data_IF_145069238579
#
_entry.id   IF_145069238579
#
_cell.length_a   1.000
_cell.length_b   1.000
_cell.length_c   1.000
_cell.angle_alpha   90.00
_cell.angle_beta   90.00
_cell.angle_gamma   90.00
#
_symmetry.space_group_name_H-M   'P 1'
#
loop_
_entity.id
_entity.type
_entity.pdbx_description
1 polymer ?
#
# COMPACT_ATOMS: atom_id res chain seq x y z
N UNK A 1 -7.15 -38.13 -2.99
CA UNK A 1 -8.05 -37.94 -4.30
C UNK A 1 -9.08 -37.01 -4.37
N UNK A 2 -10.14 -37.14 -3.44
CA UNK A 2 -11.10 -36.31 -3.63
C UNK A 2 -11.21 -34.30 -3.61
N UNK A 3 -9.63 -34.06 -3.18
CA UNK A 3 -9.58 -32.57 -3.35
C UNK A 3 -9.37 -32.10 -4.72
N UNK A 4 -8.43 -33.14 -5.47
CA UNK A 4 -8.41 -32.82 -7.31
C UNK A 4 -9.60 -32.80 -8.10
N UNK A 5 -10.80 -33.17 -7.52
CA UNK A 5 -12.03 -33.64 -8.47
C UNK A 5 -12.64 -32.05 -8.01
N UNK A 6 -12.16 -31.12 -7.54
CA UNK A 6 -13.08 -29.60 -8.00
C UNK A 6 -11.73 -29.14 -7.46
N UNK A 7 -11.63 -28.16 -9.04
CA UNK A 7 -10.39 -27.22 -8.67
C UNK A 7 -10.33 -25.86 -7.92
N UNK A 8 -11.66 -25.62 -7.76
CA UNK A 8 -11.48 -24.19 -7.09
C UNK A 8 -11.43 -24.83 -5.49
N UNK A 9 -11.59 -26.10 -4.98
CA UNK A 9 -10.92 -26.61 -3.46
C UNK A 9 -9.58 -27.13 -3.80
N UNK A 10 -8.88 -27.57 -4.81
CA UNK A 10 -7.71 -27.65 -5.00
C UNK A 10 -7.02 -26.88 -4.45
N UNK A 11 -7.12 -25.23 -4.91
CA UNK A 11 -6.45 -24.34 -5.55
C UNK A 11 -6.80 -23.84 -4.00
N UNK A 12 -7.75 -23.45 -3.21
CA UNK A 12 -8.12 -23.45 -1.82
C UNK A 12 -6.94 -24.16 -0.98
N UNK A 13 -7.10 -25.31 -0.95
CA UNK A 13 -6.23 -25.96 0.07
C UNK A 13 -4.78 -26.02 -0.61
N UNK A 14 -4.16 -26.23 -1.78
CA UNK A 14 -2.68 -25.15 -2.01
C UNK A 14 -2.41 -24.26 -1.47
N UNK A 15 -3.35 -23.04 -1.33
CA UNK A 15 -3.31 -22.12 -0.90
C UNK A 15 -3.05 -21.71 0.48
N UNK A 16 -3.82 -22.34 1.11
CA UNK A 16 -4.26 -22.52 2.84
C UNK A 16 -2.63 -23.24 2.89
N UNK A 17 -2.37 -24.33 2.24
CA UNK A 17 -1.03 -24.78 2.65
C UNK A 17 0.69 -24.17 2.48
N UNK A 18 0.52 -23.61 1.50
CA UNK A 18 1.16 -22.35 1.25
C UNK A 18 1.48 -21.27 2.56
N UNK A 19 0.41 -20.64 3.05
CA UNK A 19 -0.03 -19.70 3.92
C UNK A 19 0.58 -20.53 5.19
N UNK A 20 0.45 -21.69 5.45
CA UNK A 20 0.24 -22.66 6.88
C UNK A 20 1.94 -22.75 6.73
N UNK A 21 2.45 -23.56 5.88
CA UNK A 21 3.85 -23.12 5.53
C UNK A 21 4.65 -21.63 5.86
N UNK A 22 4.10 -21.15 5.56
CA UNK A 22 4.93 -19.39 5.74
C UNK A 22 4.50 -18.84 7.24
N UNK A 23 3.35 -19.42 7.94
CA UNK A 23 3.53 -18.74 9.25
C UNK A 23 4.41 -19.88 9.94
N UNK A 24 4.72 -21.23 9.40
CA UNK A 24 4.96 -22.35 10.58
C UNK A 24 6.63 -22.42 10.50
N UNK A 25 7.05 -21.78 8.92
CA UNK A 25 8.26 -22.29 8.51
C UNK A 25 9.19 -20.61 9.62
N UNK A 26 10.62 -20.99 10.51
CA UNK A 26 10.93 -19.89 11.17
C UNK A 26 12.09 -18.76 10.43
N UNK A 27 12.41 -19.59 9.09
CA UNK A 27 13.00 -19.17 7.71
C UNK A 27 12.10 -17.57 7.50
N UNK A 28 11.11 -17.82 7.08
CA UNK A 28 10.26 -16.16 7.17
C UNK A 28 9.62 -15.22 7.44
N UNK A 29 10.47 -15.42 9.20
CA UNK A 29 9.83 -14.39 10.18
C UNK A 29 11.39 -14.75 11.22
N UNK A 30 12.51 -13.91 10.15
CA UNK A 30 13.66 -14.03 11.11
C UNK A 30 13.68 -12.83 12.56
N UNK A 31 12.33 -11.64 12.13
CA UNK A 31 12.46 -10.27 13.04
C UNK A 31 13.93 -9.57 13.40
N UNK A 32 15.66 -10.28 12.37
CA UNK A 32 16.28 -9.64 12.61
C UNK A 32 16.89 -7.90 12.27
N UNK A 33 16.22 -7.36 12.05
CA UNK A 33 16.29 -5.73 12.01
C UNK A 33 16.53 -5.21 12.89
N UNK A 34 17.75 -3.72 12.67
CA UNK A 34 17.64 -2.72 13.91
C UNK A 34 16.40 -2.48 15.05
N UNK A 35 14.91 -2.14 14.17
CA UNK A 35 13.98 -1.82 14.01
C UNK A 35 13.56 -2.87 15.71
N UNK A 36 13.81 -4.70 14.94
CA UNK A 36 13.15 -5.62 15.98
C UNK A 36 14.19 -5.83 17.39
N UNK A 37 15.42 -5.61 17.15
CA UNK A 37 16.16 -5.50 18.12
C UNK A 37 16.30 -4.21 18.78
N UNK A 38 15.51 -2.94 18.47
CA UNK A 38 14.71 -1.99 19.27
C UNK A 38 14.30 -1.95 20.03
N UNK A 39 13.20 -2.68 19.77
CA UNK A 39 11.65 -3.52 20.55
C UNK A 39 12.13 -4.04 21.31
N UNK A 40 13.27 -5.22 21.13
CA UNK A 40 13.71 -6.06 22.43
C UNK A 40 14.68 -5.38 23.57
N UNK A 41 14.77 -3.83 23.55
CA UNK A 41 15.84 -2.94 24.27
C UNK A 41 17.60 -3.30 23.81
N UNK A 42 17.85 -4.10 22.93
CA UNK A 42 19.11 -4.50 22.22
C UNK A 42 19.66 -3.64 21.20
N UNK A 43 18.85 -2.62 20.87
CA UNK A 43 19.18 -1.67 20.16
C UNK A 43 18.89 -0.33 20.18
N UNK A 44 19.97 0.82 19.52
CA UNK A 44 18.85 2.46 19.91
C UNK A 44 18.40 2.74 18.39
N UNK A 45 17.42 3.14 18.49
CA UNK A 45 17.21 4.45 17.22
C UNK A 45 18.01 5.64 17.38
N UNK A 46 19.00 6.40 16.66
CA UNK A 46 19.69 7.83 17.10
C UNK A 46 19.11 9.04 15.81
N UNK A 47 19.48 9.94 15.43
CA UNK A 47 19.58 10.69 14.58
C UNK A 47 18.82 10.75 13.59
N UNK A 48 18.65 10.34 12.41
CA UNK A 48 17.70 10.40 11.55
C UNK A 48 16.70 9.03 11.64
N UNK A 49 17.24 8.26 12.06
CA UNK A 49 16.12 6.98 12.27
C UNK A 49 15.22 7.44 13.79
N UNK A 50 15.49 7.95 14.97
CA UNK A 50 14.85 8.78 15.87
C UNK A 50 13.62 9.85 15.29
N UNK A 51 13.75 10.74 14.28
CA UNK A 51 13.36 11.34 13.39
C UNK A 51 12.54 11.26 12.41
N UNK A 52 12.73 10.04 12.14
CA UNK A 52 12.01 9.19 11.18
C UNK A 52 10.83 8.57 11.84
N UNK A 53 11.22 7.75 13.04
CA UNK A 53 10.30 7.09 13.56
C UNK A 53 9.28 7.71 14.18
N UNK A 54 9.58 9.40 14.53
CA UNK A 54 8.85 10.20 15.34
C UNK A 54 7.73 10.75 14.36
N UNK A 55 8.23 11.03 12.70
CA UNK A 55 7.41 11.52 12.38
C UNK A 55 6.16 10.23 11.25
N UNK A 56 6.44 9.08 11.24
CA UNK A 56 6.10 8.10 11.29
C UNK A 56 4.72 7.52 11.98
N UNK A 57 4.96 8.14 13.34
CA UNK A 57 4.07 7.85 14.43
C UNK A 57 2.66 9.53 14.35
N UNK A 58 3.43 10.32 13.59
CA UNK A 58 2.91 11.90 14.21
C UNK A 58 1.78 11.98 13.63
N UNK A 59 0.41 11.75 14.55
CA UNK A 59 -0.91 11.69 13.85
C UNK A 59 -1.36 13.21 12.98
N UNK A 60 -0.43 14.39 13.13
CA UNK A 60 -0.45 15.43 12.56
C UNK A 60 0.14 16.07 11.21
N UNK A 61 1.03 14.95 10.88
CA UNK A 61 2.49 14.80 10.00
C UNK A 61 2.58 13.67 8.87
N UNK A 62 3.20 12.73 9.06
CA UNK A 62 2.81 11.57 7.95
C UNK A 62 2.02 10.53 8.22
N UNK A 63 1.94 10.36 10.05
CA UNK A 63 1.20 9.06 9.90
C UNK A 63 1.05 7.96 9.56
N UNK A 64 1.71 7.61 9.04
CA UNK A 64 2.34 5.94 8.36
C UNK A 64 2.14 4.88 9.73
N UNK A 65 2.11 5.17 10.79
CA UNK A 65 2.14 4.24 11.89
C UNK A 65 0.50 3.94 11.67
N UNK A 66 -0.16 4.70 11.26
CA UNK A 66 -2.28 4.98 11.03
C UNK A 66 -2.36 3.63 10.36
N UNK A 67 -2.01 3.52 9.53
CA UNK A 67 -2.16 2.25 8.31
C UNK A 67 -0.79 1.09 8.79
N UNK A 68 0.28 1.57 8.58
CA UNK A 68 1.48 0.60 9.09
C UNK A 68 1.54 0.52 10.47
N UNK A 69 0.93 -0.11 11.17
CA UNK A 69 1.00 -0.42 12.79
C UNK A 69 2.49 -1.06 12.78
N UNK A 70 2.66 -0.37 13.77
CA UNK A 70 4.62 -0.84 14.29
C UNK A 70 4.93 -1.24 16.04
N UNK A 71 3.89 -1.26 16.33
CA UNK A 71 3.31 -2.00 17.71
C UNK A 71 3.21 -3.45 17.27
N UNK A 72 3.71 -4.09 18.61
CA UNK A 72 3.84 -5.88 18.33
C UNK A 72 2.17 -6.00 19.18
N UNK A 73 2.19 -6.73 18.64
CA UNK A 73 0.58 -8.06 18.68
C UNK A 73 0.54 -8.02 19.99
N UNK A 74 -0.40 -8.41 20.61
CA UNK A 74 -0.61 -8.80 22.00
C UNK A 74 -0.15 -10.20 22.76
N UNK A 75 0.05 -10.73 21.80
CA UNK A 75 1.06 -11.90 21.63
C UNK A 75 2.42 -11.96 22.03
N UNK A 76 2.36 -10.89 21.49
CA UNK A 76 4.23 -10.38 21.52
C UNK A 76 4.89 -10.58 20.31
N UNK A 77 4.20 -10.95 19.39
CA UNK A 77 4.60 -11.16 17.80
C UNK A 77 5.06 -9.52 17.49
N UNK A 78 6.20 -9.52 16.77
CA UNK A 78 7.18 -8.44 15.96
C UNK A 78 5.97 -7.96 14.87
N UNK A 79 6.00 -6.23 14.78
CA UNK A 79 4.84 -5.89 14.04
C UNK A 79 5.09 -6.34 12.69
N UNK A 80 3.98 -6.27 11.64
CA UNK A 80 3.75 -6.44 10.19
C UNK A 80 4.11 -4.83 9.35
N UNK A 81 3.61 -3.99 10.21
CA UNK A 81 3.37 -2.48 9.52
C UNK A 81 2.14 -2.83 8.75
N UNK A 82 1.29 -2.79 9.13
CA UNK A 82 0.05 -3.27 8.43
C UNK A 82 -0.96 -3.78 8.98
N UNK A 83 -2.36 -2.43 8.75
CA UNK A 83 -3.53 -3.08 9.32
C UNK A 83 -4.64 -3.86 8.96
N UNK A 84 -3.62 -4.10 7.55
CA UNK A 84 -4.84 -5.02 6.56
C UNK A 84 -6.25 -4.95 6.50
N UNK A 85 -6.14 -3.63 6.20
CA UNK A 85 -7.30 -2.60 5.77
C UNK A 85 -7.12 -2.71 4.19
N UNK A 86 -7.65 -2.16 3.73
CA UNK A 86 -7.86 -1.73 1.84
C UNK A 86 -8.24 0.17 1.91
N UNK A 87 -7.14 0.79 0.79
CA UNK A 87 -7.43 2.03 1.07
C UNK A 87 -6.94 2.14 -0.45
N UNK A 88 -7.99 3.29 -1.14
CA UNK A 88 -8.23 4.44 -2.06
C UNK A 88 -7.09 5.24 -2.17
N UNK A 89 -5.65 5.45 -2.68
CA UNK A 89 -4.42 6.33 -2.28
C UNK A 89 -4.79 7.24 -3.68
N UNK A 90 -5.15 6.77 -4.90
CA UNK A 90 -5.06 7.43 -5.85
C UNK A 90 -3.77 7.25 -6.78
N UNK A 91 -2.96 6.45 -6.73
CA UNK A 91 -1.91 6.32 -7.10
C UNK A 91 -1.72 5.99 -8.85
N UNK A 92 -0.93 7.18 -9.29
CA UNK A 92 -0.83 7.51 -10.91
C UNK A 92 -0.58 6.40 -11.17
N UNK A 93 -1.46 6.43 -12.57
CA UNK A 93 -1.22 5.16 -13.69
C UNK A 93 -0.17 5.16 -14.39
N UNK A 94 0.10 3.27 -13.73
CA UNK A 94 2.05 3.48 -14.81
C UNK A 94 1.58 2.62 -16.11
N UNK A 95 2.08 3.55 -17.25
CA UNK A 95 2.18 3.35 -18.74
C UNK A 95 2.74 2.15 -19.20
N UNK A 96 3.85 1.70 -18.21
CA UNK A 96 4.97 0.54 -18.55
C UNK A 96 4.10 -0.33 -18.30
N UNK A 97 2.49 -0.72 -17.67
CA UNK A 97 1.95 -1.50 -17.98
C UNK A 97 1.39 -2.14 -19.51
N UNK A 98 1.26 -3.34 -19.72
CA UNK A 98 1.06 -3.68 -21.23
C UNK A 98 -0.66 -3.82 -20.99
N UNK A 99 -1.38 -3.74 -19.72
CA UNK A 99 -3.05 -3.31 -19.69
C UNK A 99 -3.10 -2.36 -19.50
N UNK A 100 -2.76 -1.27 -19.09
CA UNK A 100 -2.76 0.09 -19.28
C UNK A 100 -2.33 0.69 -20.98
N UNK A 101 -2.03 -0.26 -21.73
CA UNK A 101 -2.12 0.62 -23.05
C UNK A 101 -3.92 0.86 -23.72
N UNK A 102 -4.41 0.08 -23.06
CA UNK A 102 -5.96 0.20 -23.29
C UNK A 102 -6.57 1.38 -22.42
N UNK A 103 -7.07 2.26 -22.81
CA UNK A 103 -7.21 3.71 -21.84
C UNK A 103 -8.89 3.31 -21.22
N UNK A 104 -9.14 2.21 -21.60
CA UNK A 104 -10.62 1.77 -20.84
C UNK A 104 -9.86 0.54 -19.56
N UNK A 105 -8.92 -0.08 -19.37
CA UNK A 105 -8.63 -0.85 -18.48
C UNK A 105 -7.76 -0.40 -17.38
N UNK A 106 -8.84 -0.32 -16.15
CA UNK A 106 -8.56 0.07 -14.64
C UNK A 106 -8.57 -1.03 -13.99
N UNK A 107 -7.31 -1.13 -13.28
CA UNK A 107 -7.14 -1.96 -11.92
C UNK A 107 -7.80 -1.34 -10.72
N UNK A 108 -8.93 -2.00 -10.60
CA UNK A 108 -10.04 -1.34 -9.51
C UNK A 108 -10.19 -1.98 -8.20
N UNK A 109 -8.68 -2.64 -7.57
CA UNK A 109 -8.24 -3.48 -6.79
C UNK A 109 -9.21 -4.20 -6.57
N UNK A 110 -10.29 -4.28 -5.18
CA UNK A 110 -11.55 -5.65 -4.84
C UNK A 110 -13.11 -5.69 -5.35
N UNK A 111 -12.69 -4.31 -6.11
CA UNK A 111 -13.77 -4.29 -6.88
C UNK A 111 -13.77 -4.84 -8.13
N UNK A 112 -11.90 -5.10 -9.21
CA UNK A 112 -12.32 -5.47 -10.11
C UNK A 112 -11.17 -5.10 -10.90
N UNK A 113 -10.56 -5.71 -12.10
CA UNK A 113 -11.46 -6.51 -13.07
C UNK A 113 -11.55 -8.27 -13.15
N UNK A 114 -10.48 -8.25 -12.03
CA UNK A 114 -9.98 -9.59 -11.97
C UNK A 114 -10.79 -10.07 -10.32
N UNK A 115 -11.67 -9.45 -9.89
CA UNK A 115 -12.75 -10.05 -8.30
C UNK A 115 -14.07 -9.38 -8.90
N UNK A 116 -14.59 -10.13 -9.17
CA UNK A 116 -15.64 -9.87 -9.74
C UNK A 116 -17.22 -10.23 -8.52
N UNK A 117 -16.81 -10.81 -7.49
CA UNK A 117 -17.95 -10.96 -6.49
C UNK A 117 -18.01 -9.26 -5.61
N UNK A 118 -17.18 -8.71 -5.84
CA UNK A 118 -17.55 -7.10 -5.32
C UNK A 118 -17.83 -6.48 -6.54
N UNK A 119 -17.98 -6.41 -7.77
CA UNK A 119 -17.68 -5.25 -8.46
C UNK A 119 -19.10 -4.66 -8.85
N UNK A 120 -19.85 -4.98 -7.63
CA UNK A 120 -20.91 -4.03 -7.32
C UNK A 120 -21.24 -3.23 -6.41
N UNK A 121 -19.94 -3.49 -5.08
CA UNK A 121 -19.52 -2.61 -4.13
C UNK A 121 -19.19 -1.70 -4.79
N UNK A 122 -19.70 -0.15 -5.58
CA UNK A 122 -18.61 0.46 -6.32
C UNK A 122 -17.93 1.36 -5.14
N UNK A 123 -18.13 1.29 -3.89
CA UNK A 123 -17.85 1.99 -2.71
C UNK A 123 -16.15 1.76 -2.33
N UNK A 124 -16.33 0.15 -2.71
CA UNK A 124 -14.57 -0.05 -2.37
C UNK A 124 -13.72 0.03 -3.72
N UNK A 125 -14.45 0.22 -4.69
CA UNK A 125 -13.74 0.56 -6.10
C UNK A 125 -12.05 1.06 -6.06
N UNK A 126 -11.05 0.97 -6.32
CA UNK A 126 -9.76 1.53 -6.28
C UNK A 126 -9.24 1.11 -4.88
N UNK A 127 -9.72 0.61 -4.19
CA UNK A 127 -9.07 0.21 -3.03
C UNK A 127 -8.22 -1.08 -3.31
N UNK A 128 -6.90 -0.68 -2.41
CA UNK A 128 -5.95 -2.02 -2.33
C UNK A 128 -5.57 -2.10 -0.78
N UNK A 129 -5.37 -3.26 -1.02
CA UNK A 129 -4.61 -4.04 0.82
C UNK A 129 -3.48 -2.86 1.01
N UNK A 130 -3.38 -2.34 2.60
CA UNK A 130 -2.06 -1.92 3.49
C UNK A 130 -0.93 -3.23 3.21
N UNK A 131 -0.28 -3.12 2.39
CA UNK A 131 1.04 -3.85 2.20
C UNK A 131 1.98 -4.00 3.86
N UNK A 132 2.59 -4.84 3.78
CA UNK A 132 3.46 -4.98 4.83
C UNK A 132 4.74 -3.91 4.82
N UNK A 133 5.49 -3.80 5.42
CA UNK A 133 6.79 -2.53 4.92
C UNK A 133 7.78 -3.54 5.26
N UNK A 134 7.50 -4.68 6.09
CA UNK A 134 8.48 -5.57 5.64
C UNK A 134 9.86 -5.97 5.11
N UNK A 135 11.17 -5.71 4.83
CA UNK A 135 11.98 -5.90 3.83
C UNK A 135 11.20 -4.34 2.78
N UNK A 136 11.06 -4.11 2.86
CA UNK A 136 10.21 -2.57 1.90
C UNK A 136 11.89 -1.65 1.47
N UNK A 137 12.98 -1.76 1.80
CA UNK A 137 14.02 -0.92 1.66
C UNK A 137 14.71 -2.18 0.59
N UNK A 138 14.74 -3.13 0.29
CA UNK A 138 14.73 -4.38 -0.80
C UNK A 138 14.12 -4.46 -2.06
N UNK A 139 12.65 -3.12 -1.86
CA UNK A 139 11.78 -3.73 -3.34
C UNK A 139 12.38 -2.54 -4.00
N UNK A 140 12.34 -2.35 -5.33
CA UNK A 140 12.34 -2.10 -5.84
C UNK A 140 11.31 -1.29 -7.31
N UNK A 141 10.19 -1.82 -6.66
CA UNK A 141 8.30 -1.37 -7.23
C UNK A 141 7.90 -1.45 -6.10
N UNK A 142 6.81 -0.28 -6.17
CA UNK A 142 6.41 0.21 -4.89
C UNK A 142 4.62 0.55 -5.76
N UNK A 143 3.59 0.47 -4.45
CA UNK A 143 2.40 0.55 -4.61
C UNK A 143 1.82 -0.94 -6.00
N UNK A 144 0.41 -1.05 -6.13
CA UNK A 144 -0.47 -1.91 -6.88
C UNK A 144 0.01 -2.54 -8.46
N UNK A 145 0.59 -0.70 -8.44
CA UNK A 145 0.73 -1.05 -10.26
C UNK A 145 2.24 -0.59 -10.53
N UNK A 146 3.40 -0.95 -9.36
CA UNK A 146 4.49 -0.49 -9.73
C UNK A 146 5.29 0.53 -10.39
N UNK A 147 4.46 2.12 -10.24
CA UNK A 147 4.68 3.30 -10.95
C UNK A 147 6.11 3.80 -10.31
N UNK A 148 6.05 4.09 -8.57
CA UNK A 148 7.51 4.43 -7.92
C UNK A 148 8.14 3.17 -8.15
N UNK A 149 9.89 3.72 -8.14
CA UNK A 149 11.28 2.94 -8.41
C UNK A 149 11.70 2.52 -7.04
N UNK A 150 11.57 3.85 -6.15
CA UNK A 150 12.36 4.16 -5.05
C UNK A 150 11.49 4.38 -3.81
N UNK A 151 11.96 3.93 -2.53
CA UNK A 151 11.20 4.73 -1.65
C UNK A 151 11.04 6.32 -1.73
N UNK A 152 12.54 7.15 -2.21
CA UNK A 152 11.97 8.42 -2.56
C UNK A 152 10.86 9.19 -2.76
N UNK A 153 10.35 8.30 -4.02
CA UNK A 153 8.98 8.33 -4.99
C UNK A 153 7.82 8.53 -4.49
N UNK A 154 8.10 7.22 -3.52
CA UNK A 154 6.88 6.61 -2.59
C UNK A 154 6.86 8.00 -1.54
N UNK A 155 7.63 8.51 -0.64
CA UNK A 155 7.70 9.60 0.19
C UNK A 155 7.03 10.75 -0.38
N UNK A 156 7.60 11.23 -1.47
CA UNK A 156 7.57 12.21 -2.71
C UNK A 156 5.94 12.25 -2.94
N UNK A 157 5.36 11.15 -3.16
CA UNK A 157 3.69 11.07 -3.21
C UNK A 157 2.82 11.05 -2.15
N UNK A 158 3.56 10.46 -0.72
CA UNK A 158 2.14 11.11 0.27
C UNK A 158 2.67 12.30 0.71
N UNK A 159 3.77 13.01 0.27
CA UNK A 159 4.03 14.19 0.86
C UNK A 159 2.81 15.36 -0.25
N UNK A 160 3.63 15.28 -1.56
CA UNK A 160 2.61 15.94 -2.71
C UNK A 160 1.59 15.58 -3.50
N UNK A 161 1.20 14.41 -3.03
CA UNK A 161 -0.45 14.02 -3.82
C UNK A 161 -1.83 15.49 -3.87
N UNK A 162 -1.63 16.04 -2.57
CA UNK A 162 -2.74 16.99 -2.62
C UNK A 162 -2.20 18.46 -2.55
N UNK A 163 -0.91 18.89 -2.05
CA UNK A 163 -0.10 19.93 -1.94
C UNK A 163 0.24 20.56 -3.22
N UNK A 164 0.82 19.18 -3.99
CA UNK A 164 1.61 20.11 -5.04
C UNK A 164 1.38 18.66 -6.41
N UNK A 165 0.20 18.50 -6.41
CA UNK A 165 -0.19 17.48 -7.31
C UNK A 165 0.41 17.48 -8.79
N UNK A 166 1.02 18.29 -9.37
CA UNK A 166 2.21 18.50 -9.93
C UNK A 166 3.46 17.87 -10.25
N UNK A 167 3.98 17.58 -9.52
CA UNK A 167 5.32 16.54 -9.15
C UNK A 167 4.72 15.08 -9.07
N UNK A 168 3.34 14.78 -8.73
CA UNK A 168 2.61 13.26 -8.69
C UNK A 168 2.03 12.89 -10.17
N UNK A 169 1.65 14.31 -10.78
CA UNK A 169 0.41 13.52 -11.57
C UNK A 169 0.71 13.97 -13.26
N UNK A 170 0.64 13.24 -13.76
CA UNK A 170 0.95 13.63 -15.23
C UNK A 170 -0.23 15.25 -15.46
N UNK A 171 0.05 15.68 -16.82
CA UNK A 171 -0.93 16.73 -17.51
C UNK A 171 -1.51 15.88 -18.57
N UNK A 172 -2.77 16.22 -18.13
CA UNK A 172 -3.79 15.97 -19.36
C UNK A 172 -3.57 16.81 -20.87
N UNK A 173 -4.41 16.37 -21.63
CA UNK A 173 -4.38 16.96 -23.46
C UNK A 173 -4.95 18.66 -23.30
N UNK A 174 -5.54 18.81 -21.82
CA UNK A 174 -6.05 20.10 -21.85
C UNK A 174 -5.30 21.15 -21.01
N UNK A 175 -4.30 20.56 -20.42
CA UNK A 175 -2.71 20.96 -20.03
C UNK A 175 -2.90 20.83 -18.23
N UNK A 176 -4.31 20.22 -18.18
CA UNK A 176 -4.57 20.63 -16.57
C UNK A 176 -4.01 18.83 -15.87
N UNK A 177 -3.91 19.08 -14.89
CA UNK A 177 -3.01 17.83 -13.98
C UNK A 177 -3.97 16.70 -14.39
N UNK A 178 -4.13 15.47 -14.68
CA UNK A 178 -4.57 14.60 -14.13
C UNK A 178 -4.95 13.45 -13.38
N UNK A 179 -5.25 14.33 -11.85
CA UNK A 179 -5.34 13.67 -10.91
C UNK A 179 -6.24 12.84 -10.85
N UNK A 180 -5.41 11.54 -10.13
CA UNK A 180 -6.74 10.46 -9.95
C UNK A 180 -6.69 9.50 -11.21
N UNK A 181 -5.41 9.68 -12.38
CA UNK A 181 -5.59 9.49 -13.87
C UNK A 181 -5.61 7.98 -13.74
N UNK A 182 -5.35 6.96 -12.96
CA UNK A 182 -5.42 5.42 -13.05
C UNK A 182 -6.99 4.79 -11.99
N UNK A 183 -7.72 5.88 -11.72
CA UNK A 183 -9.26 5.71 -11.32
C UNK A 183 -10.37 6.28 -12.34
N UNK A 184 -10.94 5.54 -13.13
CA UNK A 184 -11.92 6.19 -13.69
C UNK A 184 -13.27 7.38 -13.04
N UNK A 185 -13.82 8.23 -13.89
CA UNK A 185 -14.10 9.45 -12.66
C UNK A 185 -15.24 9.15 -11.52
N UNK A 186 -16.03 7.82 -11.63
CA UNK A 186 -17.41 7.74 -11.01
C UNK A 186 -16.79 7.46 -9.47
N UNK A 187 -15.44 6.68 -9.44
CA UNK A 187 -14.50 5.88 -8.37
C UNK A 187 -13.92 6.79 -7.55
N UNK A 188 -13.79 8.69 -8.41
CA UNK A 188 -12.52 9.20 -7.93
C UNK A 188 -13.17 9.66 -6.23
N UNK A 189 -14.07 9.94 -6.14
CA UNK A 189 -14.81 10.05 -4.54
C UNK A 189 -14.64 9.01 -3.89
N UNK A 190 -14.09 7.74 -4.08
CA UNK A 190 -13.48 6.98 -2.91
C UNK A 190 -12.09 7.00 -2.51
N UNK A 191 -11.22 8.09 -3.16
CA UNK A 191 -9.88 8.20 -2.74
C UNK A 191 -9.99 9.12 -1.47
N UNK A 192 -8.79 8.27 -0.94
CA UNK A 192 -9.27 9.10 0.78
C UNK A 192 -8.32 10.61 0.64
N UNK A 193 -9.02 11.75 1.57
CA UNK A 193 -8.92 12.83 1.50
C UNK A 193 -8.70 13.39 2.99
N UNK A 194 -8.93 12.97 4.07
CA UNK A 194 -9.58 12.49 4.84
C UNK A 194 -8.56 12.37 6.09
N UNK A 195 -7.65 11.36 5.94
CA UNK A 195 -6.49 10.65 6.77
C UNK A 195 -5.36 11.56 6.48
N UNK A 196 -4.40 12.42 7.43
CA UNK A 196 -3.20 12.91 7.41
C UNK A 196 -1.95 11.63 6.55
N UNK A 197 -1.24 11.84 5.46
CA UNK A 197 -1.05 13.38 5.41
C UNK A 197 -1.86 13.72 4.12
N UNK A 198 -2.95 13.19 3.66
CA UNK A 198 -4.02 13.18 2.66
C UNK A 198 -4.93 14.46 3.22
N UNK A 199 -5.06 14.33 4.03
CA UNK A 199 -5.89 16.05 4.58
C UNK A 199 -5.38 17.02 4.24
N UNK A 200 -4.31 17.46 3.92
CA UNK A 200 -3.80 18.99 3.20
C UNK A 200 -4.56 19.29 2.36
N UNK A 201 -4.33 20.82 2.14
CA UNK A 201 -4.68 21.42 0.67
C UNK A 201 -3.32 21.86 -0.30
N UNK A 202 -3.69 21.89 -1.34
CA UNK A 202 -3.22 22.90 -2.34
C UNK A 202 -2.48 23.72 -1.74
N UNK A 203 -0.90 24.04 -1.83
CA UNK A 203 0.03 24.99 -1.79
C UNK A 203 0.04 25.20 0.21
N UNK A 204 -0.26 23.86 1.09
CA UNK A 204 0.11 23.71 2.47
C UNK A 204 1.42 23.37 2.08
N UNK A 205 2.45 23.37 3.25
CA UNK A 205 3.38 22.95 3.64
C UNK A 205 4.00 22.01 5.00
#
# INVERSE_FOLDING_TARGET
>A
AAAFDDPQRAVGEALFAIGRYEIEEPGFHPYTSKFDYWLEGRARLRGAELRGYALFNDPKKANCGGCHLDNPSPDGRPPLFTDRQYEALGVPRNPALPANRDPRYFDLGICGPLRAALAKETQYCAMFATPTLRNVATRHVFFHNGVFRTLRQVLDFYDFRDVDPARVYPRGKDGRIDKYNDIPPPFRANVDVTDPPFNRHLGET
#
